data_IF_537508593106
#
_entry.id   IF_537508593106
#
_cell.length_a   1.000
_cell.length_b   1.000
_cell.length_c   1.000
_cell.angle_alpha   90.00
_cell.angle_beta   90.00
_cell.angle_gamma   90.00
#
_symmetry.space_group_name_H-M   'P 1'
#
loop_
_entity.id
_entity.type
_entity.pdbx_description
1 polymer ?
#
# COMPACT_ATOMS: atom_id res chain seq x y z
N UNK A 1 9.13 0.35 15.82
CA UNK A 1 8.32 -0.99 15.47
C UNK A 1 8.59 -0.97 13.66
N UNK A 2 8.95 -2.15 13.31
CA UNK A 2 9.01 -2.64 12.15
C UNK A 2 7.36 -2.86 11.36
N UNK A 3 6.51 -2.74 10.48
CA UNK A 3 5.63 -2.82 10.07
C UNK A 3 5.88 -4.06 8.89
N UNK A 4 5.85 -5.00 8.97
CA UNK A 4 5.97 -6.17 8.04
C UNK A 4 4.79 -6.21 7.45
N UNK A 5 4.64 -5.68 5.88
CA UNK A 5 3.63 -6.06 5.31
C UNK A 5 3.94 -6.96 3.80
N UNK A 6 2.68 -8.17 3.79
CA UNK A 6 2.51 -8.80 2.68
C UNK A 6 2.44 -8.00 1.41
N UNK A 7 2.63 -8.86 0.43
CA UNK A 7 2.45 -7.91 -0.92
C UNK A 7 1.00 -7.62 -1.23
N UNK A 8 -0.17 -8.14 -0.95
CA UNK A 8 -0.69 -7.83 -0.82
C UNK A 8 -1.55 -6.37 -0.24
N UNK A 9 -0.69 -6.82 0.98
CA UNK A 9 -1.22 -5.26 2.04
C UNK A 9 -0.47 -4.12 1.78
N UNK A 10 0.83 -4.12 1.34
CA UNK A 10 1.47 -3.03 0.40
C UNK A 10 0.65 -2.58 -0.63
N UNK A 11 0.32 -3.58 -1.10
CA UNK A 11 -0.15 -2.97 -2.97
C UNK A 11 -2.03 -2.38 -2.63
N UNK A 12 -2.82 -2.74 -1.33
CA UNK A 12 -3.97 -1.49 -1.29
C UNK A 12 -3.35 -0.80 -0.38
N UNK A 13 -2.60 -0.58 0.32
CA UNK A 13 -1.93 0.66 0.91
C UNK A 13 -1.47 1.57 -0.43
N UNK A 14 -0.20 1.06 -0.88
CA UNK A 14 0.02 1.71 -1.80
C UNK A 14 -1.20 2.62 -2.86
N UNK A 15 -1.84 1.76 -2.86
CA UNK A 15 -3.06 2.05 -3.91
C UNK A 15 -3.90 3.33 -3.12
N UNK A 16 -4.10 3.51 -1.65
CA UNK A 16 -4.72 4.45 -1.18
C UNK A 16 -3.73 5.39 -1.32
N UNK A 17 -2.65 5.43 -1.23
CA UNK A 17 -1.74 6.58 -0.95
C UNK A 17 -1.50 7.48 -2.18
N UNK A 18 -1.20 6.67 -3.47
CA UNK A 18 -1.17 7.05 -4.86
C UNK A 18 -2.43 7.92 -5.30
N UNK A 19 -3.55 7.33 -4.53
CA UNK A 19 -4.96 7.92 -5.17
C UNK A 19 -5.56 8.92 -4.13
N UNK A 20 -5.42 9.34 -2.99
CA UNK A 20 -4.78 10.47 -2.13
C UNK A 20 -3.81 11.45 -3.07
N UNK A 21 -3.05 10.83 -3.63
CA UNK A 21 -2.07 12.17 -4.11
C UNK A 21 -2.86 12.57 -5.49
N UNK A 22 -2.72 11.46 -6.91
CA UNK A 22 -3.03 11.44 -7.79
C UNK A 22 -4.55 12.31 -8.05
N UNK A 23 -5.61 11.46 -7.25
CA UNK A 23 -6.67 11.63 -7.24
C UNK A 23 -7.63 12.24 -5.93
N UNK A 24 -7.12 13.17 -5.20
CA UNK A 24 -7.88 13.49 -3.69
C UNK A 24 -9.28 13.52 -4.03
N UNK A 25 -9.87 14.32 -5.03
CA UNK A 25 -11.31 14.36 -5.03
C UNK A 25 -11.87 12.57 -5.46
N UNK A 26 -11.65 12.00 -5.48
CA UNK A 26 -12.13 10.59 -5.21
C UNK A 26 -11.98 9.71 -3.51
N UNK A 27 -11.12 10.06 -3.22
CA UNK A 27 -10.87 9.94 -1.58
C UNK A 27 -11.87 10.19 -0.46
N UNK A 28 -12.10 9.28 0.19
CA UNK A 28 -11.48 8.35 0.78
C UNK A 28 -12.67 7.09 0.10
N UNK A 29 -11.61 6.48 -0.87
CA UNK A 29 -11.84 5.53 -1.76
C UNK A 29 -12.87 4.00 -1.24
N UNK A 30 -14.06 3.60 -2.24
CA UNK A 30 -14.73 2.73 -2.38
C UNK A 30 -14.16 0.98 -1.87
N UNK A 31 -14.80 0.09 -1.79
CA UNK A 31 -14.34 -1.03 -2.13
C UNK A 31 -13.96 -1.15 -3.84
N UNK A 32 -15.02 -0.93 -4.58
CA UNK A 32 -15.14 -0.94 -6.03
C UNK A 32 -13.68 -0.32 -6.68
N UNK A 33 -13.66 0.51 -6.08
CA UNK A 33 -12.70 1.44 -6.26
C UNK A 33 -10.94 1.25 -5.75
N UNK A 34 -10.80 0.19 -4.98
CA UNK A 34 -9.69 -0.11 -4.19
C UNK A 34 -9.60 -1.18 -5.71
N UNK A 35 -10.69 -2.34 -5.66
CA UNK A 35 -10.48 -3.38 -6.57
C UNK A 35 -9.56 -2.89 -8.02
N UNK A 36 -10.47 -1.77 -8.36
CA UNK A 36 -9.93 -1.64 -9.74
C UNK A 36 -8.50 -0.62 -9.59
N UNK A 37 -8.11 -0.04 -8.46
CA UNK A 37 -6.47 0.63 -8.28
C UNK A 37 -5.85 -0.87 -8.17
N UNK A 38 -6.08 -1.79 -7.77
CA UNK A 38 -5.37 -3.18 -7.15
C UNK A 38 -4.96 -3.79 -8.87
N UNK A 39 -6.08 -3.78 -9.32
CA UNK A 39 -6.68 -4.33 -10.91
C UNK A 39 -5.84 -3.64 -12.00
N UNK A 40 -5.24 -2.56 -11.66
CA UNK A 40 -5.27 -1.76 -13.06
C UNK A 40 -3.84 -2.22 -14.16
N UNK A 41 -3.76 -2.38 -15.10
CA UNK A 41 -2.82 -3.07 -15.93
C UNK A 41 -1.88 -2.19 -16.27
N UNK A 42 -1.89 -0.66 -15.71
CA UNK A 42 -0.71 0.61 -16.25
C UNK A 42 -0.36 0.74 -14.52
N UNK A 43 1.36 0.99 -14.37
CA UNK A 43 2.26 1.51 -13.11
C UNK A 43 1.43 0.07 -12.20
N UNK A 44 1.33 -0.96 -12.37
CA UNK A 44 1.36 -2.37 -11.86
C UNK A 44 2.19 -2.96 -11.79
N UNK A 45 3.23 -3.76 -10.88
CA UNK A 45 4.33 -5.00 -11.05
C UNK A 45 4.13 -5.51 -10.18
N UNK A 46 3.92 -7.12 -10.28
CA UNK A 46 3.22 -7.75 -11.30
C UNK A 46 1.33 -6.91 -11.28
N UNK A 47 1.25 -7.26 -12.58
CA UNK A 47 -0.47 -7.33 -12.72
C UNK A 47 -0.78 -8.32 -12.07
N UNK A 48 -2.01 -8.13 -10.90
CA UNK A 48 -2.53 -9.06 -10.37
C UNK A 48 -4.15 -9.09 -10.89
N UNK A 49 -4.84 -10.20 -10.49
CA UNK A 49 -6.05 -10.68 -11.06
C UNK A 49 -7.22 -10.34 -9.30
N UNK A 50 -7.09 -9.34 -8.54
CA UNK A 50 -7.49 -9.98 -7.32
C UNK A 50 -8.85 -9.69 -6.98
N UNK A 51 -9.63 -10.85 -6.57
CA UNK A 51 -11.20 -10.88 -6.07
C UNK A 51 -11.72 -10.02 -5.38
N UNK A 52 -12.38 -9.19 -5.16
CA UNK A 52 -13.16 -7.94 -4.32
C UNK A 52 -13.19 -8.81 -3.33
N UNK A 53 -13.00 -9.99 -2.55
CA UNK A 53 -13.32 -10.61 -1.48
C UNK A 53 -11.68 -11.23 -1.32
N UNK A 54 -10.68 -11.00 -1.56
CA UNK A 54 -9.34 -11.25 -0.81
C UNK A 54 -9.25 -9.40 -0.61
N UNK A 55 -9.37 -8.70 -1.35
CA UNK A 55 -9.04 -7.24 -1.22
C UNK A 55 -9.64 -7.00 0.37
N UNK A 56 -10.74 -7.15 0.09
CA UNK A 56 -11.68 -7.23 1.48
C UNK A 56 -11.49 -7.67 2.66
N UNK A 57 -10.36 -8.93 2.62
CA UNK A 57 -10.05 -10.00 3.71
C UNK A 57 -8.67 -8.95 4.23
N UNK A 58 -7.59 -8.78 3.24
CA UNK A 58 -6.92 -7.40 3.23
C UNK A 58 -7.02 -6.37 4.11
N UNK A 59 -8.21 -5.97 3.56
CA UNK A 59 -8.64 -4.30 4.08
C UNK A 59 -8.83 -4.53 5.61
N UNK A 60 -9.65 -5.34 6.00
CA UNK A 60 -9.85 -5.86 7.53
C UNK A 60 -8.60 -5.87 8.32
N UNK A 61 -7.56 -6.89 7.74
CA UNK A 61 -6.55 -6.95 8.60
C UNK A 61 -5.79 -5.39 8.64
N UNK A 62 -5.79 -5.21 7.55
CA UNK A 62 -5.24 -3.61 7.62
C UNK A 62 -6.09 -2.62 8.44
N UNK A 63 -7.02 -2.52 8.89
CA UNK A 63 -8.02 -2.12 9.57
C UNK A 63 -7.95 -2.57 11.37
N UNK A 64 -7.47 -4.23 11.32
CA UNK A 64 -6.93 -4.42 13.00
C UNK A 64 -6.03 -4.04 12.98
N UNK A 65 -5.26 -4.28 11.65
CA UNK A 65 -3.41 -3.06 12.44
C UNK A 65 -3.36 -1.89 12.46
N UNK A 66 -4.79 -0.87 12.54
CA UNK A 66 -4.86 0.36 12.48
C UNK A 66 -4.44 0.95 11.35
N UNK A 67 -3.78 0.73 10.15
CA UNK A 67 -3.25 0.91 9.30
C UNK A 67 -4.17 1.48 8.27
N UNK A 68 -5.34 1.67 8.02
CA UNK A 68 -6.56 1.82 7.30
C UNK A 68 -7.59 2.20 8.42
N UNK A 69 -8.42 2.84 8.06
CA UNK A 69 -9.64 3.30 8.37
C UNK A 69 -10.87 3.33 7.60
N UNK A 70 -12.24 2.61 8.22
CA UNK A 70 -13.18 2.98 7.19
C UNK A 70 -13.94 4.41 8.11
N UNK A 71 -14.17 5.31 7.15
CA UNK A 71 -14.93 6.22 7.28
C UNK A 71 -16.01 6.55 7.15
N UNK A 72 -16.94 5.28 6.66
CA UNK A 72 -18.70 5.58 6.20
C UNK A 72 -19.01 5.64 7.56
N UNK A 73 -19.77 6.66 7.68
CA UNK A 73 -20.61 6.96 8.89
C UNK A 73 -21.43 5.85 9.13
N UNK A 74 -21.96 6.11 10.27
CA UNK A 74 -22.88 4.47 11.02
C UNK A 74 -24.35 3.92 9.70
N UNK A 75 -24.44 5.26 9.01
CA UNK A 75 -25.54 4.40 7.87
C UNK A 75 -25.68 4.55 6.57
N UNK A 76 -24.19 5.10 6.38
CA UNK A 76 -23.58 5.15 5.02
C UNK A 76 -23.62 3.61 4.39
N UNK A 77 -24.46 3.50 3.21
CA UNK A 77 -24.60 1.93 2.79
C UNK A 77 -23.36 2.09 1.95
N UNK A 78 -21.99 2.40 1.59
CA UNK A 78 -20.99 2.21 0.93
C UNK A 78 -19.72 2.58 1.78
N UNK A 79 -19.19 1.20 2.37
CA UNK A 79 -17.79 1.77 3.16
C UNK A 79 -16.78 2.27 2.04
N UNK A 80 -16.16 3.61 3.13
CA UNK A 80 -15.20 4.38 2.11
C UNK A 80 -13.61 3.93 3.41
N UNK A 81 -12.59 3.96 2.72
CA UNK A 81 -11.15 3.43 3.39
C UNK A 81 -10.59 4.76 3.08
N UNK A 82 -9.97 5.11 4.39
CA UNK A 82 -9.10 5.72 4.26
C UNK A 82 -7.27 5.44 4.83
N UNK A 83 -6.11 5.37 4.09
CA UNK A 83 -5.36 4.91 5.17
C UNK A 83 -4.81 5.70 6.32
N UNK A 84 -4.14 5.18 7.12
CA UNK A 84 -3.48 5.94 8.59
C UNK A 84 -2.57 5.86 8.54
N UNK A 85 -1.26 6.09 7.67
CA UNK A 85 0.46 6.07 7.58
C UNK A 85 0.25 7.62 7.86
N UNK A 86 0.66 8.69 8.99
CA UNK A 86 0.83 10.02 9.43
C UNK A 86 2.12 9.75 8.67
N UNK A 87 2.77 10.70 8.49
CA UNK A 87 4.09 11.53 7.94
C UNK A 87 5.38 11.01 8.24
N UNK A 88 4.93 9.73 8.57
CA UNK A 88 6.57 9.08 9.60
C UNK A 88 7.33 8.67 8.38
N UNK A 89 8.29 8.98 8.05
CA UNK A 89 9.42 8.58 7.49
C UNK A 89 9.04 6.68 6.73
N UNK A 90 8.55 6.46 6.19
CA UNK A 90 8.86 5.21 5.62
C UNK A 90 9.72 4.99 4.94
N UNK A 91 11.01 5.54 4.84
CA UNK A 91 12.21 5.63 4.09
C UNK A 91 12.57 3.63 3.96
N UNK A 92 12.33 3.45 2.66
CA UNK A 92 12.69 2.39 1.90
C UNK A 92 13.90 2.11 2.58
N UNK A 93 14.14 0.85 3.66
CA UNK A 93 15.31 0.07 3.53
C UNK A 93 15.44 -0.84 2.54
N UNK A 94 16.24 -0.10 1.67
CA UNK A 94 16.54 -1.65 0.65
C UNK A 94 18.09 -1.53 1.37
N UNK A 95 18.24 -2.93 2.04
CA UNK A 95 19.08 -4.11 2.13
C UNK A 95 19.37 -4.07 1.27
N UNK A 96 20.34 -3.56 0.65
CA UNK A 96 21.31 -4.10 -0.44
C UNK A 96 22.48 -4.81 -0.12
N UNK A 97 21.96 -5.88 0.36
CA UNK A 97 22.74 -7.30 0.30
C UNK A 97 24.10 -7.33 -0.63
N UNK A 98 25.41 -7.04 -0.50
CA UNK A 98 26.26 -7.21 -0.79
C UNK A 98 26.67 -7.47 -2.55
N UNK A 99 27.52 -7.04 -3.07
CA UNK A 99 28.42 -7.19 -4.25
C UNK A 99 29.95 -6.68 -4.16
N UNK A 100 31.26 -7.26 -3.55
CA UNK A 100 32.43 -7.52 -3.87
C UNK A 100 32.94 -6.21 -3.65
N UNK A 101 34.11 -6.55 -2.98
CA UNK A 101 35.42 -5.36 -2.88
C UNK A 101 36.70 -5.75 -3.71
N UNK A 102 37.26 -4.57 -4.04
CA UNK A 102 38.54 -4.62 -4.35
C UNK A 102 38.63 -3.21 -4.68
N UNK A 103 39.09 -2.73 -3.39
CA UNK A 103 40.42 -1.81 -3.56
C UNK A 103 41.67 -2.05 -3.55
N UNK A 104 42.21 -1.80 -5.09
CA UNK A 104 43.42 -1.78 -5.18
C UNK A 104 43.97 -0.29 -4.81
N UNK A 105 44.98 -0.07 -3.97
CA UNK A 105 45.13 1.02 -3.78
C UNK A 105 47.20 1.07 -2.90
N UNK A 106 47.66 0.59 -3.30
CA UNK A 106 48.85 0.54 -2.32
C UNK A 106 50.19 1.20 -3.22
N UNK A 107 49.94 2.46 -3.11
CA UNK A 107 51.26 3.57 -3.81
C UNK A 107 52.39 3.51 -2.78
N UNK A 108 53.30 2.69 -3.62
CA UNK A 108 54.68 2.85 -2.70
C UNK A 108 55.78 3.39 -3.88
#
# INVERSE_FOLDING_TARGET
>A
MEIVLGPLEARVIGCLIEKEICTPDQYPLSLNALVNACNQKSNREPVLELAELDIRAVIDELIRRRLVVNTAGFNARVPRYQHRFCNTEFGVSIHQDGVDGISSAGMG
#
